data_IF_942560836568
#
_entry.id   IF_942560836568
#
_cell.length_a   1.000
_cell.length_b   1.000
_cell.length_c   1.000
_cell.angle_alpha   90.00
_cell.angle_beta   90.00
_cell.angle_gamma   90.00
#
_symmetry.space_group_name_H-M   'P 1'
#
loop_
_entity.id
_entity.type
_entity.pdbx_description
1 polymer ?
#
# COMPACT_ATOMS: atom_id res chain seq x y z
N UNK A 1 -17.41 -15.96 -9.18
CA UNK A 1 -16.37 -15.61 -8.82
C UNK A 1 -16.05 -15.24 -7.63
N UNK A 2 -14.82 -15.30 -6.65
CA UNK A 2 -14.98 -14.76 -5.62
C UNK A 2 -15.07 -13.42 -5.22
N UNK A 3 -16.32 -13.08 -4.46
CA UNK A 3 -16.62 -11.78 -4.13
C UNK A 3 -15.09 -10.57 -4.04
N UNK A 4 -14.24 -11.15 -3.32
CA UNK A 4 -12.74 -11.01 -3.21
C UNK A 4 -12.18 -10.22 -4.41
N UNK A 5 -11.88 -11.13 -5.69
CA UNK A 5 -11.38 -11.12 -6.82
C UNK A 5 -12.18 -9.80 -7.76
N UNK A 6 -13.75 -9.84 -7.54
CA UNK A 6 -14.72 -9.24 -7.83
C UNK A 6 -14.14 -7.76 -7.31
N UNK A 7 -13.82 -7.39 -6.58
CA UNK A 7 -13.58 -6.17 -5.72
C UNK A 7 -12.24 -5.27 -6.07
N UNK A 8 -11.45 -6.72 -6.63
CA UNK A 8 -9.93 -6.36 -6.31
C UNK A 8 -9.71 -5.64 -8.32
N UNK A 9 -10.71 -6.66 -9.11
CA UNK A 9 -10.72 -6.03 -10.52
C UNK A 9 -11.57 -4.83 -10.79
N UNK A 10 -12.55 -4.70 -9.45
CA UNK A 10 -12.81 -3.12 -9.41
C UNK A 10 -11.80 -1.94 -9.17
N UNK A 11 -10.75 -2.05 -8.18
CA UNK A 11 -9.66 -1.61 -7.65
C UNK A 11 -8.87 -1.46 -8.91
N UNK A 12 -8.37 -2.39 -9.37
CA UNK A 12 -7.40 -2.69 -10.63
C UNK A 12 -7.73 -1.44 -11.81
N UNK A 13 -9.03 -1.64 -12.62
CA UNK A 13 -9.95 -0.85 -13.53
C UNK A 13 -9.77 0.25 -12.71
N UNK A 14 -10.32 1.02 -11.75
CA UNK A 14 -9.92 1.96 -11.00
C UNK A 14 -8.78 2.80 -11.48
N UNK A 15 -7.62 2.06 -11.03
CA UNK A 15 -6.61 2.62 -10.90
C UNK A 15 -5.64 2.25 -12.29
N UNK A 16 -6.02 2.01 -13.30
CA UNK A 16 -5.99 2.12 -14.65
C UNK A 16 -6.32 3.07 -15.36
N UNK A 17 -7.22 3.79 -14.94
CA UNK A 17 -8.25 4.61 -15.47
C UNK A 17 -7.61 5.79 -14.72
N UNK A 18 -6.95 6.32 -13.92
CA UNK A 18 -6.41 6.49 -12.95
C UNK A 18 -4.59 6.98 -13.75
N UNK A 19 -4.14 5.72 -14.07
CA UNK A 19 -3.25 5.99 -14.50
C UNK A 19 -2.96 6.39 -15.82
N UNK A 20 -3.80 6.12 -17.38
CA UNK A 20 -4.01 6.60 -17.95
C UNK A 20 -3.52 8.30 -18.04
N UNK A 21 -4.15 8.84 -17.22
CA UNK A 21 -4.19 10.18 -16.58
C UNK A 21 -2.58 11.10 -16.52
N UNK A 22 -2.14 10.04 -16.17
CA UNK A 22 -0.56 10.31 -15.30
C UNK A 22 0.51 10.46 -17.03
N UNK A 23 0.73 12.06 -16.94
CA UNK A 23 1.64 11.74 -17.84
C UNK A 23 3.27 11.43 -18.27
N UNK A 24 3.30 10.81 -16.96
CA UNK A 24 4.85 9.84 -16.49
C UNK A 24 5.05 9.27 -15.29
N UNK A 25 5.65 8.39 -15.42
CA UNK A 25 5.95 7.33 -14.09
C UNK A 25 4.91 7.56 -12.37
N UNK A 26 4.25 7.77 -12.27
CA UNK A 26 3.46 7.98 -11.26
C UNK A 26 2.91 7.68 -10.18
N UNK A 27 2.05 8.09 -9.14
CA UNK A 27 1.79 6.62 -8.08
C UNK A 27 0.92 5.41 -8.41
N UNK A 28 0.06 5.93 -10.12
CA UNK A 28 -1.45 4.80 -10.29
C UNK A 28 -0.26 3.85 -11.01
N UNK A 29 0.27 4.23 -11.69
CA UNK A 29 1.92 3.74 -12.49
C UNK A 29 2.18 2.70 -11.79
N UNK A 30 2.71 3.40 -10.53
CA UNK A 30 3.83 2.59 -9.79
C UNK A 30 2.82 1.21 -9.04
N UNK A 31 1.57 1.32 -8.47
CA UNK A 31 0.42 0.52 -8.41
C UNK A 31 0.28 -0.73 -9.53
N UNK A 32 0.08 -0.08 -10.55
CA UNK A 32 -0.40 -1.12 -11.76
C UNK A 32 0.99 -2.02 -12.05
N UNK A 33 1.98 -1.70 -11.67
CA UNK A 33 3.63 -2.05 -12.04
C UNK A 33 3.51 -3.13 -11.09
N UNK A 34 3.95 -3.15 -9.64
CA UNK A 34 4.58 -3.70 -8.62
C UNK A 34 3.31 -3.92 -7.77
N UNK A 35 2.02 -3.75 -7.87
CA UNK A 35 1.15 -3.86 -6.74
C UNK A 35 0.46 -5.28 -6.55
N UNK A 36 0.13 -5.98 -5.29
CA UNK A 36 -0.71 -6.91 -5.35
C UNK A 36 -2.00 -6.96 -4.69
N UNK A 37 -3.22 -8.06 -5.03
CA UNK A 37 -3.71 -7.89 -4.02
C UNK A 37 -3.36 -8.89 -2.61
N UNK A 38 -4.22 -7.91 -1.44
CA UNK A 38 -3.73 -8.58 -0.32
C UNK A 38 -5.59 -8.56 0.11
N UNK A 39 -5.36 -10.06 0.91
CA UNK A 39 -7.34 -10.67 1.83
C UNK A 39 -6.43 -9.59 2.97
N UNK A 40 -7.62 -9.20 3.78
CA UNK A 40 -8.05 -9.24 5.01
C UNK A 40 -7.48 -10.22 5.86
N UNK A 41 -6.91 -10.19 6.96
CA UNK A 41 -7.28 -10.69 8.18
C UNK A 41 -8.37 -11.47 8.53
N UNK A 42 -8.47 -12.38 8.86
CA UNK A 42 -9.64 -13.41 9.46
C UNK A 42 -9.78 -12.54 10.71
N UNK A 43 -8.88 -12.45 11.92
CA UNK A 43 -8.91 -11.65 13.35
C UNK A 43 -7.70 -10.96 13.41
N UNK A 44 -8.83 -9.75 13.88
CA UNK A 44 -7.82 -8.58 14.21
C UNK A 44 -6.86 -8.75 14.82
N UNK A 45 -5.54 -8.58 15.14
CA UNK A 45 -4.50 -8.94 16.15
C UNK A 45 -4.93 -8.26 17.59
N UNK A 46 -5.15 -8.96 18.56
CA UNK A 46 -4.56 -8.22 19.81
C UNK A 46 -4.17 -6.86 20.26
N UNK A 47 -3.17 -7.21 19.56
CA UNK A 47 -2.59 -5.50 20.31
C UNK A 47 -3.46 -4.27 19.02
N UNK A 48 -3.87 -5.12 18.19
CA UNK A 48 -4.48 -3.58 17.59
C UNK A 48 -5.19 -2.89 17.85
N UNK A 49 -4.68 -1.64 17.61
CA UNK A 49 -5.94 -0.47 18.53
C UNK A 49 -6.00 0.34 17.37
N UNK A 50 -7.50 0.82 16.96
CA UNK A 50 -8.48 1.27 15.65
C UNK A 50 -7.77 2.56 15.91
N UNK A 51 -7.34 3.26 15.19
CA UNK A 51 -6.92 4.80 15.15
C UNK A 51 -8.08 6.03 14.29
N UNK A 52 -7.45 7.33 14.02
CA UNK A 52 -8.82 7.65 14.09
C UNK A 52 -8.81 7.74 12.06
N UNK A 53 -10.23 7.77 12.04
CA UNK A 53 -10.88 7.57 10.19
C UNK A 53 -10.06 9.05 9.42
N UNK A 54 -10.12 8.34 8.19
CA UNK A 54 -9.37 9.24 7.34
C UNK A 54 -7.99 9.78 7.45
N UNK A 55 -7.32 9.01 8.52
CA UNK A 55 -6.11 9.12 9.23
C UNK A 55 -5.25 7.35 8.85
N UNK A 56 -5.01 7.22 7.40
CA UNK A 56 -5.06 5.62 7.26
C UNK A 56 -3.28 5.53 7.32
N UNK A 57 -2.51 6.50 6.67
CA UNK A 57 -1.22 6.90 6.21
C UNK A 57 -0.60 6.86 7.85
N UNK A 58 -0.96 7.56 8.94
CA UNK A 58 -0.11 8.07 10.03
C UNK A 58 -0.22 6.29 10.90
N UNK A 59 -1.85 6.09 10.87
CA UNK A 59 -2.24 4.93 11.66
C UNK A 59 -1.29 3.34 11.54
N UNK A 60 -1.02 3.51 9.70
CA UNK A 60 -0.49 2.67 9.60
C UNK A 60 0.96 2.47 9.82
N UNK A 61 1.71 3.91 9.32
CA UNK A 61 2.55 4.08 9.59
C UNK A 61 3.37 3.87 11.18
N UNK A 62 2.63 4.36 12.35
CA UNK A 62 3.11 4.42 13.64
C UNK A 62 3.32 2.73 13.93
N UNK A 63 2.80 1.76 13.43
CA UNK A 63 2.73 0.78 13.85
C UNK A 63 3.94 -0.15 13.24
N UNK A 64 4.19 0.17 11.84
CA UNK A 64 5.54 -0.32 11.31
C UNK A 64 6.61 0.38 11.60
N UNK A 65 6.46 1.91 12.17
CA UNK A 65 7.71 2.22 12.47
C UNK A 65 8.35 1.14 14.20
N UNK A 66 7.82 0.92 14.81
CA UNK A 66 7.98 -0.13 16.13
C UNK A 66 7.86 -1.21 16.01
N UNK A 67 6.86 -1.75 14.87
CA UNK A 67 7.25 -3.46 14.66
C UNK A 67 7.56 -4.06 14.01
N UNK A 68 8.58 -4.88 13.92
CA UNK A 68 9.53 -5.94 13.24
C UNK A 68 8.49 -6.89 12.59
N UNK A 69 7.31 -7.20 12.88
CA UNK A 69 6.50 -8.39 12.22
C UNK A 69 4.89 -8.08 10.74
N UNK A 70 5.19 -6.95 11.12
CA UNK A 70 4.58 -6.27 9.65
C UNK A 70 5.32 -5.63 9.08
N UNK A 71 4.52 -5.41 7.82
CA UNK A 71 5.15 -4.25 6.65
C UNK A 71 3.95 -3.19 6.14
N UNK A 72 4.38 -2.04 6.29
CA UNK A 72 3.84 -1.05 5.51
C UNK A 72 3.16 -1.52 4.40
N UNK A 73 1.93 -0.75 3.79
CA UNK A 73 1.92 -1.11 2.40
C UNK A 73 0.83 0.56 2.22
N UNK A 74 0.95 0.51 0.64
CA UNK A 74 0.12 1.45 0.37
C UNK A 74 -0.47 1.41 -1.16
N UNK A 75 -1.74 1.89 -1.17
CA UNK A 75 -2.40 1.58 -2.86
C UNK A 75 -4.13 1.72 -2.53
N UNK A 76 -4.97 1.35 -3.15
CA UNK A 76 -5.92 1.26 -3.35
C UNK A 76 -6.68 0.03 -2.51
N UNK A 77 -7.79 0.55 -2.03
CA UNK A 77 -8.86 -0.08 -0.79
C UNK A 77 -10.42 0.01 -1.37
N UNK A 78 -11.09 -1.03 -1.47
CA UNK A 78 -12.66 -0.91 -1.30
C UNK A 78 -12.99 -1.79 -0.27
N UNK A 79 -14.25 -1.00 0.07
CA UNK A 79 -14.96 -1.66 1.11
C UNK A 79 -16.19 -1.53 0.48
N UNK A 80 -17.04 -2.26 0.50
CA UNK A 80 -18.44 -3.07 -0.25
C UNK A 80 -19.45 -1.84 -0.13
N UNK A 81 -19.56 -0.95 0.82
CA UNK A 81 -20.58 -0.10 0.66
C UNK A 81 -20.18 1.00 -0.32
N UNK A 82 -18.51 1.19 -0.33
CA UNK A 82 -18.08 2.96 -1.41
C UNK A 82 -18.54 2.28 -2.28
N UNK A 83 -18.94 3.33 -2.70
CA UNK A 83 -19.33 3.74 -4.26
C UNK A 83 -18.00 3.40 -5.27
N UNK A 84 -16.60 3.59 -4.92
CA UNK A 84 -15.45 3.62 -5.35
C UNK A 84 -14.22 3.30 -4.50
N UNK A 85 -13.06 2.55 -5.41
CA UNK A 85 -11.46 2.68 -4.74
C UNK A 85 -11.26 4.03 -4.15
N UNK A 86 -10.67 3.78 -2.24
CA UNK A 86 -9.96 4.80 -2.20
C UNK A 86 -8.83 4.87 -2.08
N UNK A 87 -7.72 5.56 -2.07
CA UNK A 87 -6.70 5.58 -1.67
C UNK A 87 -6.35 5.30 0.11
N UNK A 88 -5.43 4.39 0.25
CA UNK A 88 -5.16 3.86 1.65
C UNK A 88 -3.80 3.23 2.24
N UNK A 89 -3.47 3.23 2.87
CA UNK A 89 -2.53 2.04 4.21
C UNK A 89 -2.90 1.78 5.18
N UNK A 90 -2.25 0.35 5.09
CA UNK A 90 -2.30 -0.59 5.94
C UNK A 90 -1.14 -1.14 6.34
N UNK A 91 -1.40 -2.59 6.93
CA UNK A 91 -0.16 -3.39 7.14
C UNK A 91 -0.47 -4.36 6.76
N UNK A 92 0.16 -5.12 6.25
CA UNK A 92 0.44 -6.79 5.90
C UNK A 92 1.64 -7.64 7.12
N UNK A 93 0.98 -8.44 7.19
CA UNK A 93 1.58 -9.26 8.24
C UNK A 93 2.27 -10.81 7.89
N UNK A 94 3.16 -11.37 8.44
CA UNK A 94 4.11 -12.41 8.21
C UNK A 94 3.47 -13.02 7.05
N UNK A 95 2.10 -13.59 6.59
CA UNK A 95 1.00 -14.41 6.12
C UNK A 95 0.86 -13.89 4.74
N UNK A 96 1.29 -12.48 4.59
CA UNK A 96 0.79 -11.81 3.30
C UNK A 96 -0.63 -11.11 3.90
N UNK A 97 -1.48 -11.08 4.75
CA UNK A 97 -2.57 -10.54 5.51
C UNK A 97 -2.60 -9.03 5.51
N UNK A 98 -4.19 -8.84 5.20
CA UNK A 98 -4.34 -7.28 6.15
C UNK A 98 -4.46 -7.15 7.14
N UNK A 99 -3.66 -6.27 7.90
CA UNK A 99 -4.16 -5.25 9.24
C UNK A 99 -4.47 -4.10 8.96
N UNK A 100 -5.48 -3.91 9.23
CA UNK A 100 -5.85 -2.30 8.74
C UNK A 100 -6.05 -1.44 10.42
N UNK A 101 -5.19 -0.66 10.30
CA UNK A 101 -5.64 0.09 11.75
C UNK A 101 -6.53 1.26 11.60
N UNK A 102 -7.44 1.58 10.64
CA UNK A 102 -8.12 2.87 10.52
C UNK A 102 -9.48 2.29 10.26
N UNK A 103 -9.79 1.21 9.84
CA UNK A 103 -11.06 0.42 9.08
C UNK A 103 -11.17 -0.70 10.41
N UNK A 104 -12.25 -0.88 10.60
CA UNK A 104 -12.89 -2.05 11.62
C UNK A 104 -13.84 -2.62 10.57
N UNK A 105 -13.43 -4.02 10.98
CA UNK A 105 -14.40 -5.17 10.41
C UNK A 105 -14.24 -4.89 9.00
N UNK A 106 -12.70 -5.38 8.33
CA UNK A 106 -12.15 -5.36 7.16
C UNK A 106 -12.43 -6.64 6.42
N UNK A 107 -13.32 -7.51 6.97
CA UNK A 107 -13.46 -8.86 6.05
C UNK A 107 -13.90 -9.30 5.14
N UNK A 108 -14.50 -8.33 4.56
CA UNK A 108 -14.90 -7.97 2.95
C UNK A 108 -14.85 -7.10 2.17
N UNK A 109 -13.57 -6.53 2.86
CA UNK A 109 -12.55 -5.23 1.75
C UNK A 109 -11.44 -5.87 0.99
N UNK A 110 -11.26 -5.06 -0.09
CA UNK A 110 -10.49 -5.78 -1.28
C UNK A 110 -9.64 -4.26 -1.12
N UNK A 111 -8.06 -5.25 -0.94
CA UNK A 111 -6.20 -3.88 -1.08
C UNK A 111 -6.08 -4.38 -2.21
N UNK A 112 -5.33 -3.70 -3.05
CA UNK A 112 -4.86 -3.17 -4.03
C UNK A 112 -3.36 -2.59 -3.99
N UNK A 113 -2.43 -3.00 -3.62
CA UNK A 113 -1.20 -1.66 -3.43
C UNK A 113 0.73 -2.97 -3.42
N UNK A 114 1.36 -1.79 -2.45
CA UNK A 114 2.44 -2.10 -2.57
C UNK A 114 3.54 -2.37 -1.23
N UNK A 115 3.35 -3.45 -0.79
CA UNK A 115 4.16 -3.68 0.64
C UNK A 115 5.71 -3.26 0.68
N UNK A 116 6.07 -2.24 1.59
CA UNK A 116 7.28 -1.55 1.78
C UNK A 116 8.22 -2.27 2.41
N UNK A 117 9.63 -2.47 2.38
CA UNK A 117 10.67 -2.39 3.59
C UNK A 117 10.43 -1.55 4.44
N UNK A 118 10.51 -1.98 5.92
CA UNK A 118 10.75 -0.89 6.62
C UNK A 118 11.83 0.43 6.86
N UNK A 119 12.91 -0.12 6.73
CA UNK A 119 13.85 0.73 6.75
C UNK A 119 14.03 1.64 5.61
N UNK A 120 12.92 1.60 4.28
CA UNK A 120 12.78 3.04 3.56
C UNK A 120 11.70 3.81 3.93
N UNK A 121 10.20 2.71 4.42
CA UNK A 121 9.07 3.45 5.26
C UNK A 121 10.19 4.57 6.49
N UNK A 122 11.17 4.56 7.17
CA UNK A 122 11.19 5.23 8.20
C UNK A 122 12.58 6.26 7.75
N UNK A 123 13.15 6.01 6.81
CA UNK A 123 13.61 6.91 5.89
C UNK A 123 12.91 8.09 5.45
N UNK A 124 11.81 7.49 4.82
CA UNK A 124 11.22 8.48 4.02
C UNK A 124 10.42 9.59 5.49
N UNK A 125 9.77 8.67 6.47
CA UNK A 125 9.33 8.97 7.43
C UNK A 125 10.37 10.78 7.73
N UNK A 126 11.46 10.54 7.89
CA UNK A 126 11.98 11.24 8.18
C UNK A 126 12.96 12.62 7.11
N UNK A 127 12.25 11.83 5.85
CA UNK A 127 12.87 13.34 4.64
C UNK A 127 11.60 13.84 4.69
N UNK A 128 10.62 13.48 4.67
CA UNK A 128 9.17 14.13 4.61
C UNK A 128 8.83 14.84 6.16
N UNK A 129 9.77 14.97 6.66
CA UNK A 129 9.09 16.04 7.90
C UNK A 129 8.22 15.27 8.97
N UNK A 130 8.45 14.10 9.17
CA UNK A 130 7.47 12.68 9.62
C UNK A 130 5.86 13.14 8.99
N UNK A 131 6.10 13.45 8.10
CA UNK A 131 4.80 13.11 7.02
C UNK A 131 4.64 11.83 6.77
N UNK A 132 2.85 10.74 7.04
CA UNK A 132 3.62 9.46 6.16
C UNK A 132 2.26 9.74 4.98
N UNK A 133 3.02 8.75 4.51
CA UNK A 133 2.55 8.49 2.59
C UNK A 133 3.07 8.90 1.77
N UNK A 134 4.13 7.40 1.53
CA UNK A 134 5.26 7.41 0.13
C UNK A 134 4.93 7.54 -1.43
N UNK A 135 3.22 6.79 -1.65
CA UNK A 135 2.66 6.56 -2.74
C UNK A 135 2.06 7.75 -2.97
N UNK A 136 1.08 8.89 -2.14
CA UNK A 136 0.60 9.64 -2.33
C UNK A 136 1.61 10.68 -1.92
N UNK A 137 3.21 10.75 -1.62
CA UNK A 137 4.06 12.32 -1.88
C UNK A 137 4.74 11.06 -2.59
N UNK A 138 4.66 10.79 -3.42
CA UNK A 138 5.61 10.14 -4.79
C UNK A 138 6.46 11.14 -5.27
N UNK A 139 5.39 12.55 -5.52
CA UNK A 139 6.19 13.52 -6.25
C UNK A 139 7.21 14.50 -5.76
N UNK A 140 7.50 13.88 -3.90
CA UNK A 140 9.09 13.97 -3.75
C UNK A 140 10.07 13.28 -3.82
N UNK A 141 9.90 12.16 -4.30
CA UNK A 141 11.03 11.14 -4.79
C UNK A 141 10.71 11.78 -5.90
N UNK A 142 10.39 11.73 -6.90
CA UNK A 142 10.73 12.53 -8.52
C UNK A 142 11.67 13.39 -8.45
N UNK A 143 11.90 14.36 -7.65
CA UNK A 143 12.93 15.24 -7.24
C UNK A 143 14.18 15.08 -7.35
N UNK A 144 14.97 13.78 -6.98
CA UNK A 144 15.87 12.73 -7.34
C UNK A 144 15.71 11.77 -7.46
N UNK A 145 15.03 10.56 -7.81
CA UNK A 145 14.82 9.68 -8.77
C UNK A 145 14.16 9.12 -9.74
N UNK A 146 14.95 10.06 -10.88
CA UNK A 146 14.68 9.67 -12.38
C UNK A 146 14.29 8.38 -13.04
N UNK A 147 14.36 7.29 -12.03
CA UNK A 147 14.79 6.14 -12.31
C UNK A 147 13.72 4.77 -11.76
N UNK A 148 12.25 4.45 -12.26
CA UNK A 148 11.80 3.46 -11.86
C UNK A 148 12.37 2.15 -11.52
N UNK A 149 13.56 1.73 -11.76
CA UNK A 149 14.50 0.72 -11.52
C UNK A 149 15.17 0.99 -9.90
N UNK A 150 14.71 1.77 -9.31
CA UNK A 150 14.89 2.01 -7.79
C UNK A 150 13.79 1.68 -6.65
N UNK A 151 13.27 1.44 -7.42
CA UNK A 151 11.50 1.22 -6.71
C UNK A 151 11.33 -0.50 -6.05
N UNK A 152 11.88 -0.99 -7.12
CA UNK A 152 11.65 -2.92 -6.88
C UNK A 152 12.70 -2.67 -5.60
N UNK A 153 13.68 -2.14 -5.42
CA UNK A 153 14.54 -2.59 -4.54
C UNK A 153 14.32 -2.44 -3.15
N UNK A 154 13.32 -1.46 -2.82
CA UNK A 154 12.37 -1.45 -2.11
C UNK A 154 11.02 -1.40 -1.29
N UNK A 155 10.60 -2.81 -2.58
CA UNK A 155 9.41 -3.15 -2.56
C UNK A 155 9.91 -4.35 -1.45
N UNK A 156 8.89 -5.03 -0.83
CA UNK A 156 8.60 -6.32 -0.02
C UNK A 156 8.33 -7.65 -1.20
N UNK A 157 9.24 -8.10 -1.59
CA UNK A 157 8.96 -9.88 -2.24
C UNK A 157 9.16 -9.74 -3.92
N UNK A 158 9.57 -8.28 -3.75
CA UNK A 158 10.11 -8.07 -5.62
C UNK A 158 11.31 -9.22 -5.78
N UNK A 159 11.08 -10.28 -6.53
CA UNK A 159 12.20 -10.85 -7.12
C UNK A 159 12.94 -9.99 -7.78
N UNK A 160 14.33 -10.23 -7.48
CA UNK A 160 15.33 -9.51 -8.13
C UNK A 160 15.17 -9.94 -9.50
N UNK A 161 14.64 -9.75 -10.86
CA UNK A 161 14.86 -9.80 -11.79
C UNK A 161 16.42 -9.89 -12.04
N UNK A 162 16.89 -10.87 -11.62
CA UNK A 162 18.66 -10.48 -12.46
C UNK A 162 18.56 -10.87 -14.10
N UNK A 163 18.80 -9.96 -14.89
CA UNK A 163 18.47 -10.08 -16.17
C UNK A 163 19.51 -11.52 -16.41
N UNK A 164 19.44 -12.32 -17.25
CA UNK A 164 20.08 -13.59 -17.72
C UNK A 164 21.02 -12.61 -18.60
N UNK A 165 22.09 -13.35 -18.54
CA UNK A 165 23.61 -13.13 -19.62
C UNK A 165 23.57 -12.27 -20.51
#
# INVERSE_FOLDING_TARGET
>A
MDMHEELVEEIKRHVEELAELERSFGPSIAVIRYGRAFRPTAKSPTWLRIGQARDCFNNATAYAAVRDDVWYAEGYALEPELLFPVQHAWLVDRDGQVIDPTWKDTRDHAYFGIAFKRDFVCEQLVKNGQNAGILVNLNLLRRRHRDPVDLESVIRGAAVTLRAA
#
